data_IF_219590451856
#
_entry.id   IF_219590451856
#
_cell.length_a   1.000
_cell.length_b   1.000
_cell.length_c   1.000
_cell.angle_alpha   90.00
_cell.angle_beta   90.00
_cell.angle_gamma   90.00
#
_symmetry.space_group_name_H-M   'P 1'
#
loop_
_entity.id
_entity.type
_entity.pdbx_description
1 polymer ?
#
# COMPACT_ATOMS: atom_id res chain seq x y z
N UNK A 1 5.83 -14.02 27.89
CA UNK A 1 4.69 -14.57 27.31
C UNK A 1 5.16 -15.92 26.24
N UNK A 2 4.26 -16.70 25.73
CA UNK A 2 4.26 -18.36 24.60
C UNK A 2 3.32 -17.91 23.66
N UNK A 3 3.50 -17.58 22.57
CA UNK A 3 2.13 -17.40 21.51
C UNK A 3 2.22 -18.66 20.69
N UNK A 4 1.55 -19.54 20.73
CA UNK A 4 1.00 -20.86 20.02
C UNK A 4 1.01 -20.78 18.35
N UNK A 5 1.70 -20.73 17.29
CA UNK A 5 1.10 -20.99 15.68
C UNK A 5 0.78 -21.92 15.44
N UNK A 6 0.21 -22.53 14.63
CA UNK A 6 0.07 -23.13 13.70
C UNK A 6 0.64 -23.39 12.07
N UNK A 7 1.16 -24.28 11.52
CA UNK A 7 1.66 -24.12 10.18
C UNK A 7 1.17 -23.16 9.28
N UNK A 8 -0.28 -23.49 9.54
CA UNK A 8 -1.31 -22.51 8.74
C UNK A 8 -1.66 -20.87 9.00
N UNK A 9 -1.18 -20.55 10.30
CA UNK A 9 -1.72 -19.10 10.39
C UNK A 9 -0.02 -18.72 10.66
N UNK A 10 1.46 -19.26 10.71
CA UNK A 10 2.31 -18.93 10.32
C UNK A 10 2.63 -18.49 9.00
N UNK A 11 1.74 -19.53 7.81
CA UNK A 11 2.31 -19.04 6.10
C UNK A 11 1.23 -17.66 6.07
N UNK A 12 -0.43 -17.33 7.18
CA UNK A 12 -0.90 -15.98 6.66
C UNK A 12 0.05 -15.16 7.69
N UNK A 13 0.73 -15.30 8.64
CA UNK A 13 1.44 -14.41 8.86
C UNK A 13 2.58 -13.94 8.07
N UNK A 14 3.34 -14.76 7.24
CA UNK A 14 4.59 -14.67 6.10
C UNK A 14 3.75 -13.59 5.65
N UNK A 15 2.32 -13.33 4.94
CA UNK A 15 1.25 -12.99 3.73
C UNK A 15 1.75 -11.49 4.56
N UNK A 16 1.52 -11.34 6.08
CA UNK A 16 1.32 -10.29 6.54
C UNK A 16 2.51 -9.74 6.83
N UNK A 17 3.47 -10.28 6.92
CA UNK A 17 4.49 -9.43 6.91
C UNK A 17 5.42 -8.68 5.67
N UNK A 18 5.35 -9.55 4.67
CA UNK A 18 5.28 -9.08 3.54
C UNK A 18 4.56 -7.73 3.27
N UNK A 19 3.45 -7.87 3.46
CA UNK A 19 2.66 -6.64 3.00
C UNK A 19 2.86 -5.67 4.09
N UNK A 20 3.40 -5.77 5.12
CA UNK A 20 3.91 -4.84 6.13
C UNK A 20 5.03 -4.08 5.70
N UNK A 21 5.94 -4.66 5.43
CA UNK A 21 7.59 -4.82 4.81
C UNK A 21 7.20 -3.89 3.46
N UNK A 22 6.59 -4.40 2.88
CA UNK A 22 6.35 -3.52 1.41
C UNK A 22 6.14 -2.24 1.95
N UNK A 23 4.68 -1.71 2.63
CA UNK A 23 4.17 -0.49 3.14
C UNK A 23 5.15 0.41 3.89
N UNK A 24 6.04 -0.31 4.21
CA UNK A 24 7.36 0.54 5.14
C UNK A 24 8.27 0.99 3.85
N UNK A 25 8.75 -0.13 3.19
CA UNK A 25 10.04 0.30 2.48
C UNK A 25 9.73 0.60 0.90
N UNK A 26 8.67 0.30 0.16
CA UNK A 26 8.33 0.81 -1.09
C UNK A 26 8.96 1.98 -1.96
N UNK A 27 8.72 3.01 -0.81
CA UNK A 27 8.87 4.16 -1.28
C UNK A 27 10.15 4.59 -0.21
N UNK A 28 11.25 4.27 0.65
CA UNK A 28 12.17 3.99 1.12
C UNK A 28 13.31 3.82 1.22
N UNK A 29 14.66 4.99 0.88
CA UNK A 29 15.84 4.68 0.95
C UNK A 29 16.36 3.86 1.83
N UNK A 30 16.34 2.24 1.14
CA UNK A 30 17.39 1.50 2.64
C UNK A 30 17.90 2.22 3.87
N UNK A 31 17.74 2.47 5.07
CA UNK A 31 18.59 2.69 5.77
C UNK A 31 19.98 1.67 6.00
N UNK A 32 21.07 2.20 6.53
CA UNK A 32 21.93 1.53 6.29
C UNK A 32 21.97 0.78 7.51
N UNK A 33 20.81 1.13 8.61
CA UNK A 33 21.12 0.28 9.85
C UNK A 33 19.36 -0.39 9.83
N UNK A 34 19.72 -1.77 10.47
CA UNK A 34 18.66 -2.54 10.67
C UNK A 34 17.94 -2.12 11.23
N UNK A 35 16.48 -1.65 11.31
CA UNK A 35 15.81 -1.07 12.23
C UNK A 35 14.69 -2.31 13.18
N UNK A 36 14.25 -2.28 13.88
CA UNK A 36 13.17 -2.91 14.87
C UNK A 36 12.44 -3.97 14.08
N UNK A 37 11.43 -3.49 12.86
CA UNK A 37 10.85 -4.41 12.29
C UNK A 37 11.33 -5.03 11.39
N UNK A 38 12.63 -5.27 10.63
CA UNK A 38 13.36 -5.80 9.95
C UNK A 38 13.88 -7.27 10.57
N UNK A 39 14.47 -6.35 11.87
CA UNK A 39 14.50 -7.65 12.86
C UNK A 39 14.12 -8.72 13.55
N UNK A 40 12.71 -8.01 13.48
CA UNK A 40 11.72 -9.07 13.71
C UNK A 40 11.17 -9.82 12.77
N UNK A 41 11.07 -8.97 11.88
CA UNK A 41 10.82 -10.03 10.42
C UNK A 41 11.88 -10.79 10.08
N UNK A 42 12.80 -10.80 10.05
CA UNK A 42 14.17 -11.82 9.88
C UNK A 42 13.88 -12.79 10.84
N UNK A 43 13.69 -12.50 11.86
CA UNK A 43 13.47 -14.01 13.77
C UNK A 43 12.25 -14.65 12.77
N UNK A 44 10.94 -14.04 12.71
CA UNK A 44 10.08 -15.24 12.09
C UNK A 44 10.16 -15.53 10.65
N UNK A 45 10.91 -15.37 9.89
CA UNK A 45 11.21 -15.90 9.21
C UNK A 45 12.28 -16.80 8.81
N UNK A 46 12.86 -16.86 9.95
CA UNK A 46 14.07 -18.04 10.59
C UNK A 46 13.65 -19.18 10.93
N UNK A 47 12.12 -19.48 11.56
CA UNK A 47 11.62 -20.54 11.66
C UNK A 47 10.72 -21.32 10.10
N UNK A 48 11.40 -21.19 9.26
CA UNK A 48 10.47 -21.49 7.79
C UNK A 48 10.95 -23.08 7.68
N UNK A 49 11.74 -23.45 7.99
CA UNK A 49 12.12 -25.01 7.89
C UNK A 49 10.89 -25.78 8.91
N UNK A 50 11.16 -25.50 10.03
CA UNK A 50 10.25 -25.88 11.39
C UNK A 50 8.37 -26.10 11.28
N UNK A 51 8.31 -24.74 10.25
CA UNK A 51 7.08 -24.38 9.96
C UNK A 51 6.70 -25.02 8.46
N UNK A 52 7.74 -25.85 7.80
CA UNK A 52 7.22 -26.37 6.35
C UNK A 52 6.88 -24.99 5.87
N UNK A 53 7.41 -23.77 5.12
CA UNK A 53 7.42 -23.24 4.42
C UNK A 53 8.47 -22.49 3.30
N UNK A 54 9.25 -23.62 2.89
CA UNK A 54 10.09 -23.81 2.11
C UNK A 54 9.70 -23.66 0.70
N UNK A 55 8.63 -23.90 0.58
CA UNK A 55 7.86 -22.97 -0.79
C UNK A 55 7.99 -21.80 -0.93
N UNK A 56 7.74 -20.77 0.41
CA UNK A 56 7.59 -19.30 0.63
C UNK A 56 8.88 -18.64 0.77
N UNK A 57 9.89 -19.06 1.96
CA UNK A 57 11.14 -18.41 2.34
C UNK A 57 12.38 -19.11 1.39
N UNK A 58 13.21 -18.47 1.63
CA UNK A 58 14.33 -19.09 1.37
C UNK A 58 15.60 -18.38 2.24
N UNK A 59 16.61 -19.17 2.34
CA UNK A 59 17.58 -18.27 3.18
C UNK A 59 19.33 -18.28 2.11
N UNK A 60 19.40 -16.67 2.18
CA UNK A 60 20.52 -16.72 1.61
C UNK A 60 21.77 -16.75 2.13
N UNK A 61 23.02 -17.20 1.57
CA UNK A 61 24.05 -17.64 2.71
C UNK A 61 24.69 -16.32 2.37
N UNK A 62 25.16 -15.29 1.04
CA UNK A 62 25.38 -14.42 0.77
C UNK A 62 24.87 -13.20 1.61
N UNK A 63 23.40 -12.69 1.66
CA UNK A 63 23.49 -11.74 2.59
C UNK A 63 23.34 -12.54 4.38
N UNK A 64 23.26 -13.75 4.76
CA UNK A 64 23.33 -14.06 5.80
C UNK A 64 21.25 -13.87 6.42
N UNK A 65 21.04 -13.61 5.53
CA UNK A 65 19.37 -13.51 5.83
C UNK A 65 18.18 -14.32 5.21
N UNK A 66 16.82 -14.42 5.68
CA UNK A 66 16.07 -14.65 5.39
C UNK A 66 15.36 -14.07 3.90
N UNK A 67 14.74 -14.39 3.53
CA UNK A 67 14.30 -13.96 1.90
C UNK A 67 12.74 -14.53 1.69
N UNK A 68 11.45 -14.12 1.28
CA UNK A 68 10.90 -14.50 0.57
C UNK A 68 10.87 -15.01 -1.04
N UNK A 69 10.63 -16.22 -1.28
CA UNK A 69 11.22 -16.33 -2.93
C UNK A 69 10.16 -15.77 -4.00
N UNK A 70 10.82 -15.10 -5.06
CA UNK A 70 10.53 -14.69 -5.97
C UNK A 70 9.22 -15.21 -6.59
N UNK A 71 8.90 -16.37 -6.56
CA UNK A 71 7.21 -16.50 -7.09
C UNK A 71 6.08 -16.57 -5.96
N UNK A 72 6.53 -16.48 -4.54
CA UNK A 72 5.74 -16.19 -3.10
C UNK A 72 5.46 -14.59 -3.48
N UNK A 73 6.48 -13.66 -3.65
CA UNK A 73 6.57 -12.24 -3.56
C UNK A 73 5.44 -12.18 -4.99
N UNK A 74 5.98 -12.30 -6.19
CA UNK A 74 4.56 -12.36 -7.29
C UNK A 74 3.57 -12.31 -7.02
N UNK A 75 3.03 -13.51 -6.31
CA UNK A 75 1.72 -14.30 -5.97
C UNK A 75 1.19 -12.90 -5.09
N UNK A 76 2.22 -12.41 -3.97
CA UNK A 76 1.59 -11.41 -3.23
C UNK A 76 1.25 -10.65 -3.41
N UNK A 77 2.61 -9.51 -4.59
CA UNK A 77 1.89 -8.66 -5.37
C UNK A 77 0.51 -8.57 -6.29
N UNK A 78 0.75 -9.66 -6.55
CA UNK A 78 -0.70 -10.04 -7.50
C UNK A 78 -1.68 -9.68 -6.81
N UNK A 79 -2.04 -10.47 -5.83
CA UNK A 79 -2.92 -10.88 -4.93
C UNK A 79 -3.26 -9.48 -3.65
N UNK A 80 -2.70 -8.23 -3.36
CA UNK A 80 -2.90 -7.76 -2.55
C UNK A 80 -2.29 -6.35 -2.74
N UNK A 81 -1.28 -6.46 -3.50
CA UNK A 81 -0.52 -4.97 -3.39
C UNK A 81 -0.95 -4.27 -4.97
N UNK A 82 -1.03 -5.16 -6.49
CA UNK A 82 -1.35 -4.46 -7.34
C UNK A 82 -3.10 -4.27 -7.19
N UNK A 83 -3.72 -4.76 -6.68
CA UNK A 83 -5.25 -4.09 -6.63
C UNK A 83 -5.50 -2.68 -5.92
N UNK A 84 -4.83 -3.28 -4.95
CA UNK A 84 -4.40 -1.99 -3.12
C UNK A 84 -3.82 -0.75 -4.13
N UNK A 85 -3.10 -0.74 -5.28
CA UNK A 85 -2.35 0.40 -5.54
C UNK A 85 -2.90 1.22 -6.38
N UNK A 86 -3.82 0.17 -7.86
CA UNK A 86 -4.87 0.43 -8.43
C UNK A 86 -5.76 1.00 -7.79
N UNK A 87 -6.26 0.74 -6.73
CA UNK A 87 -7.69 1.52 -6.54
C UNK A 87 -7.21 2.78 -5.62
N UNK A 88 -6.27 2.58 -5.12
CA UNK A 88 -5.42 3.63 -4.85
C UNK A 88 -5.63 5.13 -5.12
N UNK A 89 -4.36 4.39 -6.64
CA UNK A 89 -4.60 5.94 -7.45
C UNK A 89 -5.63 6.27 -8.21
N UNK A 90 -6.41 5.73 -8.05
CA UNK A 90 -7.93 6.42 -8.94
C UNK A 90 -8.69 6.79 -7.45
N UNK A 91 -8.66 6.75 -6.31
CA UNK A 91 -8.98 7.32 -5.10
C UNK A 91 -8.26 8.85 -5.21
N UNK A 92 -6.88 8.67 -5.04
CA UNK A 92 -6.57 9.70 -4.57
C UNK A 92 -6.61 10.75 -6.43
N UNK A 93 -6.17 10.79 -7.29
CA UNK A 93 -6.15 11.30 -8.46
C UNK A 93 -8.12 11.68 -8.46
N UNK A 94 -8.80 11.62 -8.35
CA UNK A 94 -9.94 11.87 -8.35
C UNK A 94 -10.30 13.30 -6.78
N UNK A 95 -9.55 12.06 -5.66
CA UNK A 95 -9.87 13.66 -4.57
C UNK A 95 -8.78 14.65 -4.73
N UNK A 96 -7.72 14.76 -5.29
CA UNK A 96 -6.73 15.75 -5.71
C UNK A 96 -7.32 16.86 -6.72
N UNK A 97 -8.25 16.16 -7.82
CA UNK A 97 -8.64 17.22 -8.81
C UNK A 97 -10.12 17.70 -8.46
N UNK A 98 -10.67 16.81 -7.33
CA UNK A 98 -12.00 17.36 -7.26
C UNK A 98 -11.81 18.62 -6.32
N UNK A 99 -10.64 18.29 -5.28
CA UNK A 99 -10.05 19.01 -4.05
C UNK A 99 -9.82 20.90 -5.22
N UNK A 100 -8.35 20.35 -5.97
CA UNK A 100 -7.99 21.57 -6.87
C UNK A 100 -9.59 22.60 -7.41
N UNK A 101 -10.57 21.80 -7.96
CA UNK A 101 -11.18 22.07 -8.86
C UNK A 101 -12.29 23.01 -7.84
N UNK A 102 -12.70 22.63 -6.87
CA UNK A 102 -13.74 23.36 -5.54
C UNK A 102 -13.04 24.54 -5.22
N UNK A 103 -11.19 24.97 -4.95
CA UNK A 103 -10.80 25.48 -4.80
C UNK A 103 -10.57 26.62 -5.70
N UNK A 104 -10.37 26.83 -6.94
CA UNK A 104 -10.74 27.13 -7.76
C UNK A 104 -12.03 27.99 -8.23
N UNK A 105 -13.06 27.33 -7.84
CA UNK A 105 -14.39 27.63 -8.36
C UNK A 105 -14.83 28.51 -7.06
N UNK A 106 -14.53 28.27 -5.75
CA UNK A 106 -14.69 29.31 -4.33
C UNK A 106 -14.04 30.42 -4.15
N UNK A 107 -12.21 29.78 -4.71
CA UNK A 107 -11.37 30.80 -4.45
C UNK A 107 -10.88 30.32 -2.78
N UNK A 108 -9.75 29.93 -3.15
CA UNK A 108 -8.55 29.74 -1.79
C UNK A 108 -8.62 30.16 -0.06
N UNK A 109 -9.02 31.70 -0.27
CA UNK A 109 -9.29 32.15 0.90
C UNK A 109 -11.13 32.15 1.73
N UNK A 110 -11.95 31.93 0.65
CA UNK A 110 -13.02 31.67 1.26
C UNK A 110 -13.08 29.91 1.40
N UNK A 111 -12.61 29.01 0.80
CA UNK A 111 -12.35 27.83 1.12
C UNK A 111 -11.65 27.67 2.22
N UNK A 112 -10.76 27.92 2.33
CA UNK A 112 -10.08 28.11 4.22
C UNK A 112 -10.87 28.04 5.05
N UNK A 113 -12.08 29.46 4.65
CA UNK A 113 -12.27 29.80 5.74
C UNK A 113 -13.87 28.70 5.86
N UNK A 114 -14.34 27.81 4.91
CA UNK A 114 -15.22 27.70 5.52
C UNK A 114 -15.53 26.43 5.85
N UNK A 115 -16.82 26.59 6.99
CA UNK A 115 -16.94 25.07 7.32
C UNK A 115 -16.36 23.87 6.61
N UNK A 116 -15.80 22.29 7.90
CA UNK A 116 -14.83 21.26 6.94
C UNK A 116 -16.15 19.86 6.45
N UNK A 117 -17.33 20.52 7.17
CA UNK A 117 -18.19 19.38 6.43
C UNK A 117 -18.89 20.37 4.78
N UNK A 118 -18.65 21.26 4.73
CA UNK A 118 -19.52 21.72 3.87
C UNK A 118 -18.08 22.12 2.88
N UNK A 119 -16.93 22.17 3.13
CA UNK A 119 -16.31 21.72 1.94
C UNK A 119 -16.04 20.38 1.50
N UNK A 120 -16.04 19.33 2.64
CA UNK A 120 -16.31 18.00 2.33
C UNK A 120 -17.65 17.58 1.22
N UNK A 121 -18.78 17.96 1.40
CA UNK A 121 -19.79 18.29 0.22
C UNK A 121 -19.49 19.07 -1.22
N UNK A 122 -18.72 20.02 -0.98
CA UNK A 122 -18.37 20.83 -2.41
C UNK A 122 -17.50 19.81 -3.48
N UNK A 123 -16.65 19.37 -2.56
CA UNK A 123 -15.28 18.28 -3.11
C UNK A 123 -16.03 16.57 -3.31
N UNK A 124 -17.00 16.53 -2.92
CA UNK A 124 -18.08 15.14 -3.40
C UNK A 124 -18.73 15.56 -4.40
N UNK A 125 -19.36 16.79 -4.41
CA UNK A 125 -20.16 17.09 -5.69
C UNK A 125 -19.11 16.98 -7.14
N UNK A 126 -17.87 17.12 -6.84
CA UNK A 126 -16.85 16.85 -7.42
C UNK A 126 -16.19 15.96 -8.39
N UNK A 127 -16.04 15.20 -7.33
CA UNK A 127 -15.54 13.84 -7.48
C UNK A 127 -16.69 12.34 -7.98
N UNK A 128 -17.62 13.27 -8.07
CA UNK A 128 -18.70 11.95 -8.47
C UNK A 128 -18.43 12.37 -10.43
N UNK A 129 -18.28 13.76 -10.58
CA UNK A 129 -17.79 13.82 -12.26
C UNK A 129 -16.47 13.17 -12.49
N UNK A 130 -15.83 13.23 -11.88
CA UNK A 130 -14.33 12.64 -12.45
C UNK A 130 -14.06 11.14 -11.97
N UNK A 131 -15.09 10.18 -11.25
CA UNK A 131 -15.40 9.49 -10.98
C UNK A 131 -16.02 8.33 -12.36
N UNK A 132 -16.78 9.19 -12.72
CA UNK A 132 -17.53 8.86 -14.21
C UNK A 132 -16.48 8.89 -15.27
N UNK A 133 -16.14 10.21 -15.39
CA UNK A 133 -14.64 10.35 -16.41
C UNK A 133 -14.28 9.01 -16.41
N UNK A 134 -13.57 8.77 -15.62
CA UNK A 134 -12.11 7.86 -15.32
C UNK A 134 -12.45 6.62 -15.54
N UNK A 135 -13.77 6.32 -15.20
CA UNK A 135 -14.01 4.94 -15.35
C UNK A 135 -14.28 4.42 -16.59
N UNK A 136 -14.93 5.65 -17.63
CA UNK A 136 -15.23 5.48 -19.05
C UNK A 136 -13.97 5.76 -19.86
N UNK A 137 -13.26 6.67 -19.51
CA UNK A 137 -12.32 7.10 -20.39
C UNK A 137 -10.66 6.93 -19.93
N UNK A 138 -10.27 6.55 -18.57
CA UNK A 138 -9.24 6.78 -18.09
C UNK A 138 -8.46 7.84 -17.71
N UNK A 139 -7.50 8.05 -18.70
CA UNK A 139 -6.32 9.28 -18.71
C UNK A 139 -6.85 10.02 -19.61
N UNK A 140 -7.56 9.57 -21.12
CA UNK A 140 -7.81 9.48 -22.25
C UNK A 140 -7.37 11.63 -22.50
N UNK A 141 -8.68 11.78 -21.61
CA UNK A 141 -9.01 13.47 -21.29
C UNK A 141 -8.26 14.11 -20.06
N UNK A 142 -7.10 13.41 -19.58
CA UNK A 142 -6.84 13.57 -18.59
C UNK A 142 -5.63 15.19 -19.13
N UNK A 143 -5.63 16.13 -18.99
CA UNK A 143 -4.46 17.42 -19.37
C UNK A 143 -4.45 18.16 -18.40
N UNK A 144 -2.93 18.56 -18.01
CA UNK A 144 -1.94 19.47 -17.03
C UNK A 144 -2.37 20.36 -17.77
N UNK A 145 -2.86 21.54 -16.88
CA UNK A 145 -2.82 23.05 -17.31
C UNK A 145 -1.76 23.78 -17.01
#
# INVERSE_FOLDING_TARGET
MKINITKKEYRTLLDMLYIADWVMHSYTVKETKQNEYEALKQKLLSYFKEMEAEDQIEFSPEFNEHFEKTQYEELLNEKFIEPYEKKLFWDELIYKLSERDAIHTIGVEQYMKMDPIERMRKVEEIKEQYANEFEKHGIENLKLT
#
